data_IF_225590139130
#
_entry.id   IF_225590139130
#
_cell.length_a   1.000
_cell.length_b   1.000
_cell.length_c   1.000
_cell.angle_alpha   90.00
_cell.angle_beta   90.00
_cell.angle_gamma   90.00
#
_symmetry.space_group_name_H-M   'P 1'
#
loop_
_entity.id
_entity.type
_entity.pdbx_description
1 polymer ?
#
# COMPACT_ATOMS: atom_id res chain seq x y z
N UNK A 1 22.82 -23.67 15.36
CA UNK A 1 22.93 -22.09 14.50
C UNK A 1 21.30 -21.59 14.88
N UNK A 2 21.68 -20.53 15.15
CA UNK A 2 20.14 -20.14 14.86
C UNK A 2 20.35 -18.98 13.29
N UNK A 3 19.32 -19.03 12.44
CA UNK A 3 19.05 -18.45 11.22
C UNK A 3 17.51 -17.31 11.35
N UNK A 4 17.42 -16.60 11.45
CA UNK A 4 16.47 -15.63 11.76
C UNK A 4 16.04 -15.06 9.92
N UNK A 5 14.91 -14.98 9.30
CA UNK A 5 14.36 -14.82 8.01
C UNK A 5 15.24 -15.41 7.18
N UNK A 6 14.74 -16.58 7.18
CA UNK A 6 15.69 -17.64 6.63
C UNK A 6 15.41 -17.48 5.33
N UNK A 7 14.39 -17.02 5.01
CA UNK A 7 13.77 -17.44 3.18
C UNK A 7 14.69 -16.30 2.48
N UNK A 8 15.54 -15.42 2.78
CA UNK A 8 16.59 -14.52 2.21
C UNK A 8 17.79 -14.97 1.64
N UNK A 9 17.58 -16.62 2.47
CA UNK A 9 18.85 -17.93 1.64
C UNK A 9 18.22 -18.34 0.61
N UNK A 10 18.12 -17.98 -0.69
CA UNK A 10 18.15 -19.13 -1.64
C UNK A 10 18.83 -20.36 -1.84
N UNK A 11 18.39 -21.23 -2.38
CA UNK A 11 19.07 -22.78 -3.19
C UNK A 11 19.27 -23.78 -2.54
N UNK A 12 19.19 -25.00 -2.86
CA UNK A 12 19.58 -26.42 -2.29
C UNK A 12 20.91 -26.58 -2.92
N UNK A 13 21.21 -26.21 -4.41
CA UNK A 13 22.39 -26.20 -4.63
C UNK A 13 23.09 -25.45 -4.65
N UNK A 14 24.77 -25.10 -4.39
CA UNK A 14 25.34 -23.55 -4.08
C UNK A 14 25.83 -23.19 -5.34
N UNK A 15 25.51 -23.54 -6.73
CA UNK A 15 25.31 -23.37 -8.25
C UNK A 15 24.44 -22.69 -8.57
N UNK A 16 23.09 -22.77 -8.08
CA UNK A 16 21.81 -21.92 -8.14
C UNK A 16 21.52 -20.99 -7.20
N UNK A 17 22.28 -20.75 -5.64
CA UNK A 17 21.91 -20.29 -4.83
C UNK A 17 22.49 -19.18 -4.65
N UNK A 18 21.27 -17.99 -4.13
CA UNK A 18 22.34 -16.56 -3.88
C UNK A 18 23.49 -16.65 -3.20
N UNK A 19 23.96 -15.29 -2.84
CA UNK A 19 25.42 -15.69 -2.21
C UNK A 19 25.09 -15.82 -0.31
N UNK A 20 23.93 -15.66 0.38
CA UNK A 20 23.82 -16.05 1.20
C UNK A 20 23.73 -17.66 1.61
N UNK A 21 22.50 -17.69 0.83
CA UNK A 21 22.59 -19.46 0.83
C UNK A 21 23.40 -20.47 0.32
N UNK A 22 24.78 -20.04 -0.71
CA UNK A 22 26.00 -20.23 -1.20
C UNK A 22 26.64 -20.44 0.28
N UNK A 23 26.60 -19.63 1.48
CA UNK A 23 27.51 -19.19 2.65
C UNK A 23 27.03 -20.38 3.11
N UNK A 24 25.50 -20.39 3.62
CA UNK A 24 24.66 -21.42 4.32
C UNK A 24 24.88 -22.70 4.05
N UNK A 25 24.98 -23.33 3.02
CA UNK A 25 25.36 -24.56 2.18
C UNK A 25 26.56 -25.40 2.74
N UNK A 26 27.94 -24.16 2.25
CA UNK A 26 29.01 -24.59 2.00
C UNK A 26 29.97 -24.39 3.71
N UNK A 27 29.23 -23.53 4.85
CA UNK A 27 29.90 -23.53 6.30
C UNK A 27 29.15 -24.09 7.12
N UNK A 28 28.01 -24.42 7.22
CA UNK A 28 26.89 -24.64 8.34
C UNK A 28 26.02 -25.99 7.82
N UNK A 29 25.73 -26.22 6.34
CA UNK A 29 24.89 -27.69 5.97
C UNK A 29 26.33 -28.72 6.63
N UNK A 30 25.31 -29.73 7.34
CA UNK A 30 26.99 -31.02 7.62
C UNK A 30 27.37 -30.57 8.63
N UNK A 31 27.76 -29.28 9.19
CA UNK A 31 28.49 -29.21 9.43
C UNK A 31 28.10 -28.69 11.44
N UNK A 32 27.02 -28.31 11.54
CA UNK A 32 26.24 -27.45 12.18
C UNK A 32 25.33 -29.15 13.52
N UNK A 33 25.66 -29.14 14.77
CA UNK A 33 25.33 -30.25 15.36
C UNK A 33 23.25 -29.89 15.51
N UNK A 34 22.86 -28.89 15.13
CA UNK A 34 21.74 -28.06 15.10
C UNK A 34 21.55 -26.99 14.59
N UNK A 35 20.55 -26.73 13.59
CA UNK A 35 19.69 -25.14 12.96
C UNK A 35 18.79 -25.19 13.61
N UNK A 36 18.07 -24.06 13.69
CA UNK A 36 17.08 -23.43 13.64
C UNK A 36 17.08 -22.19 12.47
N UNK A 37 16.05 -22.68 12.01
CA UNK A 37 15.38 -21.98 10.44
C UNK A 37 14.25 -21.05 10.97
N UNK A 38 14.08 -19.56 11.38
CA UNK A 38 13.45 -19.11 11.28
C UNK A 38 12.35 -18.21 10.16
N UNK A 39 11.39 -18.01 10.39
CA UNK A 39 10.54 -16.98 9.13
C UNK A 39 9.30 -16.78 9.42
N UNK A 40 8.70 -15.47 9.10
CA UNK A 40 7.29 -14.91 9.49
C UNK A 40 6.98 -15.05 7.75
N UNK A 41 7.74 -15.32 6.91
CA UNK A 41 7.18 -15.51 5.50
C UNK A 41 7.80 -16.74 4.93
N UNK A 42 7.29 -18.34 5.22
CA UNK A 42 8.08 -19.47 4.84
C UNK A 42 8.21 -19.37 3.25
N UNK A 43 8.15 -18.39 2.15
CA UNK A 43 8.49 -18.49 1.06
C UNK A 43 9.22 -17.47 0.16
N UNK A 44 9.37 -17.57 -1.47
CA UNK A 44 9.94 -16.66 -1.77
C UNK A 44 9.67 -16.08 -2.93
N UNK A 45 9.58 -14.90 -3.65
CA UNK A 45 9.25 -14.23 -4.51
C UNK A 45 9.57 -14.78 -6.03
N UNK A 46 10.75 -15.43 -5.89
CA UNK A 46 11.87 -15.80 -7.05
C UNK A 46 11.37 -17.03 -6.85
N UNK A 47 10.39 -18.19 -6.27
CA UNK A 47 10.42 -19.67 -6.53
C UNK A 47 11.24 -20.36 -6.58
N UNK A 48 12.50 -19.52 -5.92
CA UNK A 48 13.84 -20.71 -5.37
C UNK A 48 13.82 -21.40 -4.02
N UNK A 49 13.82 -22.64 -3.53
CA UNK A 49 14.05 -23.14 -2.61
C UNK A 49 14.66 -22.32 -1.39
N UNK A 50 14.11 -22.02 -0.23
CA UNK A 50 15.27 -21.58 0.90
C UNK A 50 16.02 -22.68 1.10
N UNK A 51 17.30 -22.19 1.65
CA UNK A 51 18.20 -22.94 2.00
C UNK A 51 17.90 -23.84 3.44
N UNK A 52 18.26 -24.63 3.85
CA UNK A 52 18.16 -26.13 4.61
C UNK A 52 16.73 -26.11 4.66
N UNK A 53 15.94 -25.80 3.99
CA UNK A 53 14.32 -25.88 4.03
C UNK A 53 14.16 -27.75 3.62
N UNK A 54 12.99 -28.08 4.24
CA UNK A 54 12.38 -29.68 3.80
C UNK A 54 11.12 -29.82 2.62
N UNK A 55 11.28 -29.91 1.60
CA UNK A 55 10.13 -29.56 0.78
C UNK A 55 9.49 -31.57 0.62
N UNK A 56 7.78 -31.51 0.86
CA UNK A 56 7.57 -32.34 0.03
C UNK A 56 7.79 -33.09 -1.21
N UNK A 57 7.55 -34.51 -1.42
CA UNK A 57 7.94 -35.25 -2.54
C UNK A 57 6.28 -35.34 -3.27
N UNK A 58 5.81 -35.51 -4.19
CA UNK A 58 6.36 -34.69 -5.41
C UNK A 58 5.61 -33.32 -5.40
N UNK A 59 4.80 -33.01 -4.03
CA UNK A 59 3.78 -31.45 -4.44
C UNK A 59 4.54 -30.46 -3.70
N UNK A 60 6.35 -30.67 -3.52
CA UNK A 60 7.14 -29.56 -3.67
C UNK A 60 6.20 -28.62 -2.50
N UNK A 61 5.63 -29.04 -1.20
CA UNK A 61 5.37 -27.95 -0.24
C UNK A 61 6.04 -28.03 0.77
N UNK A 62 6.60 -26.78 1.68
CA UNK A 62 7.73 -26.54 2.92
C UNK A 62 7.22 -26.99 3.84
N UNK A 63 7.99 -28.34 4.75
CA UNK A 63 7.62 -29.13 5.62
C UNK A 63 8.09 -28.33 6.87
N UNK A 64 7.45 -27.76 7.79
CA UNK A 64 7.43 -26.95 8.66
C UNK A 64 7.91 -28.20 10.58
N UNK A 65 8.76 -28.09 10.98
CA UNK A 65 8.59 -28.67 12.32
C UNK A 65 7.52 -27.90 13.48
N UNK A 66 7.83 -26.34 13.33
CA UNK A 66 6.55 -26.07 14.25
C UNK A 66 6.04 -24.51 13.36
N UNK A 67 4.77 -24.41 13.60
CA UNK A 67 4.21 -23.51 12.96
C UNK A 67 3.42 -22.64 14.15
N UNK A 68 3.70 -21.15 14.53
CA UNK A 68 2.60 -20.38 15.13
C UNK A 68 2.25 -19.23 13.95
N UNK A 69 1.00 -19.60 13.84
CA UNK A 69 0.09 -18.56 12.91
C UNK A 69 -0.89 -17.34 13.45
N UNK A 70 -1.11 -16.43 12.33
CA UNK A 70 -1.40 -15.18 13.06
C UNK A 70 -2.74 -15.55 13.90
N UNK A 71 -3.73 -16.21 13.77
CA UNK A 71 -4.77 -16.80 14.35
C UNK A 71 -4.27 -17.17 15.89
N UNK A 72 -3.33 -18.14 16.00
CA UNK A 72 -2.86 -18.69 17.03
C UNK A 72 -2.31 -17.16 17.47
N UNK A 73 -1.49 -16.08 17.32
CA UNK A 73 -0.54 -14.81 17.89
C UNK A 73 -2.02 -13.91 18.10
N UNK A 74 -3.33 -13.76 17.25
CA UNK A 74 -4.39 -12.99 17.76
C UNK A 74 -5.18 -13.37 18.99
N UNK A 75 -5.43 -14.52 19.08
CA UNK A 75 -5.68 -15.32 20.26
C UNK A 75 -5.12 -15.46 21.23
N UNK A 76 -3.81 -15.61 21.48
CA UNK A 76 -3.03 -15.39 22.64
C UNK A 76 -2.72 -13.79 22.74
N UNK A 77 -3.31 -13.15 21.74
CA UNK A 77 -3.33 -11.59 22.21
C UNK A 77 -1.84 -10.94 22.31
N UNK A 78 -1.27 -11.61 20.97
CA UNK A 78 0.30 -11.25 20.85
C UNK A 78 0.39 -10.12 19.94
N UNK A 79 -0.28 -10.58 18.46
CA UNK A 79 -0.78 -9.19 17.75
C UNK A 79 -2.06 -8.85 17.93
N UNK A 80 -2.47 -8.01 16.90
CA UNK A 80 -3.86 -6.89 16.76
C UNK A 80 -4.42 -7.93 15.54
N UNK A 81 -5.37 -8.01 15.87
CA UNK A 81 -6.53 -8.50 14.68
C UNK A 81 -6.72 -7.14 13.61
N UNK A 82 -6.11 -7.41 11.93
CA UNK A 82 -5.84 -6.94 10.99
C UNK A 82 -7.74 -6.51 10.78
N UNK A 83 -7.67 -5.26 10.33
CA UNK A 83 -9.11 -4.68 9.34
C UNK A 83 -7.97 -4.46 8.18
N UNK A 84 -8.84 -4.46 7.06
CA UNK A 84 -8.37 -4.96 5.43
C UNK A 84 -9.49 -3.83 5.32
N UNK A 85 -9.33 -2.76 4.68
CA UNK A 85 -10.43 -1.82 4.16
C UNK A 85 -9.79 -1.86 2.64
N UNK A 86 -10.58 -2.27 1.52
CA UNK A 86 -10.29 -2.20 0.20
C UNK A 86 -11.38 -1.06 -0.35
N UNK A 87 -10.49 -0.42 -1.04
CA UNK A 87 -11.66 1.12 -1.53
C UNK A 87 -11.15 0.89 -3.36
N UNK A 88 -12.52 0.79 -3.54
CA UNK A 88 -13.04 0.77 -5.09
C UNK A 88 -13.89 1.83 -5.87
N UNK A 89 -13.68 2.40 -6.75
CA UNK A 89 -14.68 3.44 -7.38
C UNK A 89 -15.49 2.67 -8.14
N UNK A 90 -17.14 3.54 -7.77
CA UNK A 90 -18.20 2.60 -8.74
C UNK A 90 -18.55 3.38 -10.20
N UNK A 91 -17.57 4.22 -10.47
CA UNK A 91 -17.54 4.87 -12.22
C UNK A 91 -16.46 5.40 -12.30
N UNK A 92 -15.58 4.28 -12.98
CA UNK A 92 -14.17 5.03 -13.34
C UNK A 92 -14.58 5.33 -15.31
N UNK A 93 -14.16 6.70 -15.40
CA UNK A 93 -13.96 7.00 -16.82
C UNK A 93 -12.62 7.44 -16.91
N UNK A 94 -12.04 6.57 -18.42
CA UNK A 94 -11.18 6.87 -18.87
C UNK A 94 -11.42 7.10 -20.58
N UNK A 95 -10.80 8.40 -20.63
CA UNK A 95 -10.91 9.22 -21.91
C UNK A 95 -9.38 8.83 -22.62
N UNK A 96 -10.05 7.89 -23.88
CA UNK A 96 -9.02 7.96 -24.45
C UNK A 96 -9.20 9.05 -26.21
N UNK A 97 -7.82 9.72 -26.42
CA UNK A 97 -7.27 10.48 -27.22
C UNK A 97 -6.36 9.56 -28.65
N UNK A 98 -6.77 10.09 -29.90
CA UNK A 98 -5.67 9.70 -30.60
C UNK A 98 -5.66 10.10 -31.75
N UNK A 99 -5.08 11.68 -31.72
CA UNK A 99 -4.84 12.51 -32.95
C UNK A 99 -6.35 13.54 -32.73
N UNK A 100 -7.07 13.62 -33.88
CA UNK A 100 -8.64 14.14 -33.45
C UNK A 100 -9.71 13.58 -33.09
N UNK A 101 -9.28 11.98 -32.75
CA UNK A 101 -10.70 11.23 -32.65
C UNK A 101 -10.78 10.72 -30.55
N UNK A 102 -12.06 10.94 -29.75
CA UNK A 102 -11.63 10.98 -28.48
C UNK A 102 -12.45 10.05 -28.24
N UNK A 103 -12.65 8.77 -27.64
CA UNK A 103 -13.06 7.70 -27.11
C UNK A 103 -13.74 8.00 -25.51
N UNK A 104 -14.48 7.41 -24.58
CA UNK A 104 -15.02 7.48 -23.47
C UNK A 104 -16.07 6.18 -23.31
N UNK A 105 -14.72 5.43 -22.31
CA UNK A 105 -15.28 4.33 -21.47
C UNK A 105 -15.83 4.64 -20.15
N UNK A 106 -16.64 3.69 -19.91
CA UNK A 106 -17.27 4.01 -18.13
C UNK A 106 -16.72 2.49 -17.69
N UNK A 107 -16.65 2.36 -16.12
CA UNK A 107 -15.76 0.94 -16.07
C UNK A 107 -16.61 1.22 -14.31
N UNK A 108 -17.71 -0.22 -14.01
CA UNK A 108 -18.11 0.06 -12.67
C UNK A 108 -17.17 -0.30 -11.75
N UNK A 109 -15.83 -0.44 -11.54
CA UNK A 109 -14.60 -0.98 -11.12
C UNK A 109 -13.47 -0.92 -11.14
N UNK A 110 -12.70 -0.44 -10.17
CA UNK A 110 -11.22 -0.37 -10.41
C UNK A 110 -10.66 -1.93 -11.20
N UNK A 111 -10.86 -2.62 -10.32
CA UNK A 111 -10.94 -4.26 -10.99
C UNK A 111 -11.20 -4.04 -12.67
N UNK A 112 -12.44 -3.46 -13.01
CA UNK A 112 -12.58 -4.07 -14.52
C UNK A 112 -11.80 -2.78 -15.28
N UNK A 113 -11.50 -1.65 -14.38
CA UNK A 113 -10.64 -0.63 -15.28
C UNK A 113 -9.39 -1.12 -15.44
N UNK A 114 -8.33 -1.94 -14.84
CA UNK A 114 -7.31 -2.85 -14.68
C UNK A 114 -7.32 -3.42 -15.57
N UNK A 115 -8.43 -4.80 -16.04
CA UNK A 115 -8.48 -5.65 -16.67
C UNK A 115 -8.67 -5.20 -18.24
N UNK A 116 -9.86 -4.15 -18.66
CA UNK A 116 -9.80 -4.37 -19.70
C UNK A 116 -9.43 -2.73 -20.55
N UNK A 117 -8.22 -2.03 -19.80
CA UNK A 117 -7.80 -1.19 -20.36
C UNK A 117 -6.68 -1.22 -19.86
N UNK A 118 -5.32 -0.16 -20.82
CA UNK A 118 -4.12 -0.51 -20.89
C UNK A 118 -3.56 0.53 -20.06
N UNK A 119 -4.54 1.07 -18.72
CA UNK A 119 -4.21 1.83 -17.65
C UNK A 119 -3.64 0.90 -16.53
N UNK A 120 -2.39 1.23 -16.24
CA UNK A 120 -1.94 0.06 -14.68
C UNK A 120 -2.20 0.54 -13.27
N UNK A 121 -1.85 -0.22 -12.47
CA UNK A 121 -2.11 -0.05 -11.02
C UNK A 121 -1.46 0.71 -10.39
N UNK A 122 0.25 1.17 -11.14
CA UNK A 122 1.11 2.40 -10.57
C UNK A 122 0.55 3.88 -10.97
N UNK A 123 0.19 3.87 -12.60
CA UNK A 123 -0.20 4.90 -12.64
C UNK A 123 -1.37 5.73 -11.55
N UNK A 124 -2.46 4.87 -11.39
CA UNK A 124 -3.32 4.62 -10.45
C UNK A 124 -3.02 5.23 -8.98
N UNK A 125 -2.34 4.70 -8.77
CA UNK A 125 -1.11 5.01 -7.42
C UNK A 125 -1.06 6.31 -7.07
N UNK A 126 -0.62 7.00 -8.11
CA UNK A 126 -0.56 8.40 -8.99
C UNK A 126 -1.55 9.68 -8.83
N UNK A 127 -2.73 9.41 -8.67
CA UNK A 127 -4.14 9.91 -9.36
C UNK A 127 -4.51 11.11 -7.69
N UNK A 128 -4.76 12.11 -7.06
CA UNK A 128 -5.08 12.59 -6.47
C UNK A 128 -5.99 12.30 -6.06
N UNK A 129 -7.18 11.71 -6.97
CA UNK A 129 -8.63 10.92 -6.48
C UNK A 129 -7.99 9.86 -6.24
N UNK A 130 -7.26 8.91 -5.88
CA UNK A 130 -6.87 7.55 -5.15
C UNK A 130 -6.15 8.08 -4.32
N UNK A 131 -5.09 8.76 -3.79
CA UNK A 131 -4.31 8.88 -2.89
C UNK A 131 -5.41 9.61 -1.66
N UNK A 132 -6.07 10.69 -1.42
CA UNK A 132 -6.48 11.58 -1.19
C UNK A 132 -7.90 10.96 -0.27
N UNK A 133 -8.73 10.23 -0.89
CA UNK A 133 -9.41 8.98 -0.30
C UNK A 133 -9.09 7.88 0.81
N UNK A 134 -7.90 7.37 0.59
CA UNK A 134 -7.20 6.58 1.20
C UNK A 134 -6.19 7.11 2.28
N UNK A 135 -5.85 8.31 1.95
CA UNK A 135 -5.42 9.15 3.03
C UNK A 135 -6.34 9.31 4.73
N UNK A 136 -7.39 10.10 4.01
CA UNK A 136 -8.84 10.42 4.93
C UNK A 136 -9.28 9.69 5.07
N UNK A 137 -9.17 8.37 4.88
CA UNK A 137 -10.09 7.11 5.70
C UNK A 137 -8.76 6.91 6.85
N UNK A 138 -7.57 6.51 6.10
CA UNK A 138 -6.24 6.20 7.07
C UNK A 138 -6.34 7.49 8.17
N UNK A 139 -6.73 8.69 7.94
CA UNK A 139 -6.47 9.85 8.81
C UNK A 139 -7.78 9.60 10.15
N UNK A 140 -8.98 9.75 9.28
CA UNK A 140 -10.30 9.81 9.91
C UNK A 140 -9.62 8.45 10.96
N UNK A 141 -9.58 7.08 10.81
CA UNK A 141 -9.75 6.17 12.08
C UNK A 141 -8.03 6.65 12.83
N UNK A 142 -7.28 7.07 12.47
CA UNK A 142 -6.06 7.26 13.25
C UNK A 142 -6.59 8.29 14.56
N UNK A 143 -7.39 9.53 13.86
CA UNK A 143 -7.74 10.09 14.95
C UNK A 143 -9.26 9.43 15.90
N UNK A 144 -9.61 8.42 15.37
CA UNK A 144 -10.58 7.62 16.52
C UNK A 144 -10.05 7.08 17.69
N UNK A 145 -9.03 6.27 17.27
CA UNK A 145 -7.82 5.38 17.59
C UNK A 145 -6.90 6.31 18.82
N UNK A 146 -6.58 7.54 18.65
CA UNK A 146 -5.84 8.46 19.28
C UNK A 146 -6.96 9.07 20.53
N UNK A 147 -8.24 9.25 20.63
CA UNK A 147 -9.03 8.91 21.55
C UNK A 147 -8.96 7.71 22.54
N UNK A 148 -8.48 6.78 22.06
CA UNK A 148 -8.27 5.67 23.30
C UNK A 148 -6.46 5.59 23.35
N UNK A 149 -5.46 5.28 22.54
CA UNK A 149 -4.53 5.59 22.72
C UNK A 149 -3.00 6.33 21.92
N UNK A 150 -3.49 7.68 22.47
CA UNK A 150 -2.81 9.21 22.11
C UNK A 150 -1.57 9.04 21.28
N UNK A 151 -0.89 7.89 21.48
CA UNK A 151 0.60 8.10 20.47
C UNK A 151 0.65 6.96 19.25
N UNK A 152 -0.90 6.47 19.03
CA UNK A 152 -0.93 5.83 17.70
C UNK A 152 -0.66 6.68 16.42
N UNK A 153 -0.25 5.86 16.05
CA UNK A 153 0.59 6.45 14.73
C UNK A 153 0.11 5.45 13.50
N UNK A 154 0.66 6.50 11.85
CA UNK A 154 0.16 5.42 10.85
C UNK A 154 1.28 5.86 9.89
N UNK A 155 1.04 4.84 8.93
CA UNK A 155 2.40 4.25 8.17
C UNK A 155 1.44 4.30 6.71
N UNK A 156 2.77 5.25 5.83
CA UNK A 156 2.01 5.41 4.77
C UNK A 156 3.35 4.97 3.65
N UNK A 157 2.75 3.09 3.04
CA UNK A 157 3.90 2.82 2.02
C UNK A 157 3.75 3.37 0.51
N UNK A 158 4.66 4.06 0.00
CA UNK A 158 4.40 5.29 -1.40
C UNK A 158 5.83 4.25 -2.63
N UNK A 159 4.94 4.10 -3.56
CA UNK A 159 5.99 3.52 -4.60
C UNK A 159 7.18 4.15 -4.51
N UNK A 160 7.83 5.23 -5.31
CA UNK A 160 9.28 5.82 -4.93
C UNK A 160 9.02 7.29 -4.49
N UNK A 161 10.14 7.96 -4.68
CA UNK A 161 9.88 8.87 -3.47
C UNK A 161 9.29 10.12 -4.26
N UNK A 162 9.55 10.74 -5.40
CA UNK A 162 8.46 11.31 -5.80
C UNK A 162 7.38 11.35 -5.33
N UNK A 163 6.17 10.08 -5.39
CA UNK A 163 4.79 9.85 -4.76
C UNK A 163 5.36 9.80 -3.06
N UNK A 164 5.98 9.96 -2.47
CA UNK A 164 6.03 9.69 -1.14
C UNK A 164 6.12 11.13 -0.58
N UNK A 165 6.90 12.40 -1.82
CA UNK A 165 6.31 14.04 -1.65
C UNK A 165 5.00 14.64 -1.81
N UNK A 166 4.49 13.78 -2.79
CA UNK A 166 3.15 13.93 -3.32
C UNK A 166 2.16 13.82 -2.33
N UNK A 167 2.30 12.24 -1.26
CA UNK A 167 1.90 12.05 -0.49
C UNK A 167 2.00 12.86 0.65
N UNK A 168 3.17 13.20 1.36
CA UNK A 168 3.35 14.27 2.20
C UNK A 168 2.64 15.65 1.62
N UNK A 169 3.27 16.10 1.12
CA UNK A 169 2.10 17.26 0.41
C UNK A 169 0.21 17.06 0.72
N UNK A 170 -0.43 16.02 0.36
CA UNK A 170 -1.53 15.78 0.43
C UNK A 170 -1.59 15.96 2.09
N UNK A 171 -0.83 15.09 2.43
CA UNK A 171 -0.74 14.77 4.42
C UNK A 171 -1.09 16.38 4.51
N UNK A 172 0.27 17.25 4.80
CA UNK A 172 0.02 18.46 5.03
C UNK A 172 -0.81 19.70 4.79
N UNK A 173 -1.99 19.07 3.63
CA UNK A 173 -2.55 19.90 3.31
C UNK A 173 -3.92 19.26 4.09
N UNK A 174 -4.06 17.83 4.78
CA UNK A 174 -5.04 17.99 5.51
C UNK A 174 -4.54 18.34 6.96
N UNK A 175 -3.30 19.14 7.36
CA UNK A 175 -3.01 19.63 8.65
C UNK A 175 -2.26 18.37 9.43
N UNK A 176 -1.88 17.41 8.96
CA UNK A 176 -1.38 16.25 9.41
C UNK A 176 0.20 16.86 8.91
N UNK A 177 1.40 16.10 10.11
CA UNK A 177 2.94 16.08 10.14
C UNK A 177 3.28 14.85 9.83
N UNK A 178 4.04 14.71 8.71
CA UNK A 178 4.33 13.29 8.61
C UNK A 178 6.71 13.57 8.55
N UNK A 179 7.35 12.20 8.50
CA UNK A 179 8.37 12.09 8.39
C UNK A 179 8.48 10.82 6.97
N UNK A 180 9.25 11.50 6.08
CA UNK A 180 9.34 11.02 5.51
C UNK A 180 10.82 9.59 5.01
N UNK A 181 10.86 9.09 4.65
CA UNK A 181 11.69 7.44 4.82
C UNK A 181 12.05 7.06 4.08
N UNK A 182 13.31 6.98 2.98
CA UNK A 182 13.62 6.23 1.54
C UNK A 182 15.15 5.82 2.09
N UNK A 183 15.43 4.80 1.14
CA UNK A 183 16.98 4.05 1.03
C UNK A 183 17.56 5.39 0.60
N UNK A 184 17.15 6.39 0.06
CA UNK A 184 17.84 6.98 0.05
C UNK A 184 18.10 8.01 1.07
N UNK A 185 17.70 8.32 2.11
CA UNK A 185 17.86 9.12 3.01
C UNK A 185 19.10 9.09 4.44
N UNK A 186 19.66 10.07 4.20
CA UNK A 186 20.77 10.32 5.03
C UNK A 186 20.40 9.69 6.64
N UNK A 187 21.03 8.65 7.09
CA UNK A 187 20.89 8.27 8.77
C UNK A 187 19.20 8.20 9.31
N UNK A 188 18.36 7.07 7.96
CA UNK A 188 17.51 6.47 7.93
C UNK A 188 17.13 5.76 9.33
N UNK A 189 18.08 5.22 9.89
CA UNK A 189 17.82 4.32 11.03
C UNK A 189 17.38 5.74 12.14
N UNK A 190 18.18 6.52 12.23
CA UNK A 190 17.96 7.08 12.93
C UNK A 190 16.43 8.36 13.02
N UNK A 191 16.03 8.49 11.34
CA UNK A 191 15.31 9.20 11.56
C UNK A 191 13.66 8.41 11.92
N UNK A 192 14.08 7.30 11.54
CA UNK A 192 12.75 6.09 12.68
C UNK A 192 12.81 6.15 13.72
N UNK A 193 14.47 5.80 14.67
CA UNK A 193 14.27 5.88 16.36
C UNK A 193 13.95 7.06 16.67
N UNK A 194 13.97 8.21 15.90
CA UNK A 194 13.14 9.72 16.09
C UNK A 194 11.76 9.93 16.35
N UNK A 195 11.41 8.85 14.98
CA UNK A 195 9.89 8.68 14.71
C UNK A 195 9.22 7.92 15.86
N UNK A 196 9.86 7.31 16.52
CA UNK A 196 9.32 6.33 17.08
C UNK A 196 8.97 7.00 18.82
N UNK A 197 9.49 7.81 19.18
CA UNK A 197 9.03 8.55 20.60
C UNK A 197 8.43 9.96 20.08
N UNK A 198 8.50 10.27 18.78
CA UNK A 198 8.23 11.44 18.76
C UNK A 198 6.67 11.60 18.72
N UNK A 199 5.86 13.34 18.93
CA UNK A 199 4.59 13.41 18.90
C UNK A 199 3.91 13.10 17.08
N UNK A 200 5.34 13.15 16.44
CA UNK A 200 4.47 12.85 14.52
C UNK A 200 3.61 12.32 14.49
N UNK A 201 2.59 12.22 14.21
CA UNK A 201 1.32 11.10 13.51
C UNK A 201 2.03 10.27 12.23
N UNK A 202 2.77 10.72 11.20
CA UNK A 202 2.47 9.96 10.17
C UNK A 202 4.40 9.63 9.86
N UNK A 203 4.26 8.56 9.09
CA UNK A 203 5.55 8.15 8.66
C UNK A 203 5.29 7.75 7.12
N UNK A 204 5.78 8.50 5.76
CA UNK A 204 6.00 7.76 4.92
C UNK A 204 7.21 6.71 4.01
N UNK A 205 6.70 5.83 4.12
CA UNK A 205 8.24 5.23 3.34
C UNK A 205 8.14 4.60 2.25
N UNK A 206 9.04 4.66 1.89
CA UNK A 206 9.42 3.62 -0.01
C UNK A 206 10.83 2.77 0.12
N UNK A 207 10.17 1.48 0.37
CA UNK A 207 11.00 0.37 0.91
C UNK A 207 12.20 0.43 1.87
N UNK A 208 11.95 1.25 3.32
CA UNK A 208 12.55 1.15 3.94
C UNK A 208 11.66 0.45 5.68
N UNK A 209 10.50 0.22 5.06
CA UNK A 209 9.73 -0.17 5.98
C UNK A 209 9.35 -1.60 6.50
N UNK A 210 9.30 -2.21 5.40
CA UNK A 210 8.75 -4.03 4.95
C UNK A 210 10.02 -4.96 6.21
N UNK A 211 10.91 -4.38 5.96
CA UNK A 211 11.86 -5.18 6.93
C UNK A 211 12.86 -4.75 8.29
N UNK A 212 13.30 -5.21 9.33
CA UNK A 212 14.08 -4.46 10.04
C UNK A 212 13.71 -3.34 10.80
N UNK A 213 12.50 -2.55 10.83
CA UNK A 213 11.84 -1.53 11.58
C UNK A 213 11.03 -2.24 12.45
N UNK A 214 11.61 -1.53 13.95
CA UNK A 214 10.30 -1.94 15.12
C UNK A 214 9.55 -0.19 15.61
N UNK A 215 8.37 0.10 15.08
CA UNK A 215 7.75 1.06 15.18
C UNK A 215 5.93 0.59 15.97
N UNK A 216 5.98 -0.14 16.99
CA UNK A 216 4.81 -0.22 17.91
C UNK A 216 3.63 0.14 17.79
N UNK A 217 3.54 1.71 17.91
CA UNK A 217 2.63 2.46 17.95
C UNK A 217 1.92 2.46 15.78
N UNK A 218 2.75 2.02 14.95
CA UNK A 218 1.81 2.34 14.12
C UNK A 218 0.93 1.13 14.26
N UNK A 219 -0.44 1.57 13.49
CA UNK A 219 -1.66 1.07 14.28
C UNK A 219 -2.26 1.23 12.51
N UNK A 220 -2.41 2.63 12.26
CA UNK A 220 -2.86 2.50 10.92
C UNK A 220 -1.86 2.16 9.64
N UNK A 221 -1.97 1.70 8.64
CA UNK A 221 -1.49 1.50 6.83
C UNK A 221 -2.32 2.33 6.01
N UNK A 222 -1.60 3.29 5.24
CA UNK A 222 -1.90 3.27 3.99
C UNK A 222 -1.28 2.76 3.08
N UNK A 223 -1.78 1.58 2.32
CA UNK A 223 -0.68 1.35 1.48
C UNK A 223 -0.86 1.40 -0.19
N UNK A 224 0.06 2.10 -0.62
CA UNK A 224 0.11 3.17 -1.74
C UNK A 224 1.00 2.30 -2.94
N UNK A 225 1.85 1.03 -2.24
CA UNK A 225 2.61 0.47 -2.61
C UNK A 225 2.68 -0.20 -4.00
N UNK A 226 3.10 -0.29 -5.50
CA UNK A 226 3.17 -0.52 -6.52
C UNK A 226 3.25 -2.49 -6.65
N UNK A 227 3.93 -2.32 -5.45
CA UNK A 227 4.56 -3.56 -5.02
C UNK A 227 3.43 -4.79 -4.85
N UNK A 228 2.87 -5.99 -5.95
CA UNK A 228 2.20 -6.65 -5.44
C UNK A 228 2.60 -7.92 -5.28
N UNK A 229 3.51 -8.10 -4.41
CA UNK A 229 3.97 -9.74 -3.85
C UNK A 229 2.96 -10.16 -2.49
N UNK A 230 2.97 -11.27 -2.11
CA UNK A 230 2.25 -11.54 -0.54
C UNK A 230 3.25 -11.41 0.66
N UNK A 231 4.82 -11.47 -0.26
CA UNK A 231 5.77 -11.56 0.88
C UNK A 231 5.73 -10.16 1.20
N UNK A 232 5.69 -9.48 0.84
CA UNK A 232 5.69 -7.62 0.78
C UNK A 232 4.30 -7.11 1.59
N UNK A 233 3.52 -8.00 1.54
CA UNK A 233 1.77 -7.18 1.62
C UNK A 233 2.12 -7.48 3.00
N UNK A 234 2.39 -9.60 3.29
CA UNK A 234 2.43 -9.30 5.17
C UNK A 234 3.17 -8.93 5.40
N UNK A 235 4.48 -8.56 4.98
CA UNK A 235 5.77 -7.77 5.90
C UNK A 235 5.09 -6.57 6.03
N UNK A 236 4.43 -5.45 5.17
CA UNK A 236 4.10 -4.35 5.94
C UNK A 236 2.57 -4.48 7.11
N UNK A 237 1.88 -5.25 6.65
CA UNK A 237 0.88 -5.63 7.45
C UNK A 237 1.59 -5.78 8.83
N UNK A 238 2.44 -6.90 9.34
CA UNK A 238 2.70 -7.18 9.86
C UNK A 238 3.49 -5.68 11.03
N UNK A 239 4.08 -4.54 10.38
CA UNK A 239 4.31 -3.42 11.03
C UNK A 239 3.15 -2.74 12.11
N UNK A 240 2.15 -3.38 11.34
CA UNK A 240 1.22 -2.57 11.85
C UNK A 240 0.28 -4.07 13.07
N UNK A 241 0.34 -4.54 13.00
CA UNK A 241 0.13 -5.77 13.36
C UNK A 241 0.76 -5.96 15.33
N UNK A 242 1.80 -5.17 15.34
CA UNK A 242 2.71 -5.41 16.76
C UNK A 242 1.83 -4.40 17.78
N UNK A 243 1.50 -5.48 19.07
CA UNK A 243 0.69 -4.73 20.20
C UNK A 243 1.59 -4.28 20.92
N UNK A 244 1.22 -3.52 21.93
CA UNK A 244 2.36 -2.82 22.85
C UNK A 244 1.54 -2.77 24.22
N UNK A 245 -0.32 -3.13 24.40
CA UNK A 245 -0.95 -3.06 25.20
C UNK A 245 -1.91 -3.76 25.58
N UNK A 246 -2.97 -3.76 26.75
CA UNK A 246 -4.30 -4.62 26.73
C UNK A 246 -5.25 -3.89 25.66
N UNK A 247 -5.58 -2.73 25.69
CA UNK A 247 -6.41 -1.88 24.70
C UNK A 247 -6.18 -1.74 23.32
N UNK A 248 -4.89 -2.40 22.80
CA UNK A 248 -4.66 -2.77 21.67
C UNK A 248 -4.44 -3.20 20.47
N UNK A 249 -6.18 -3.75 20.10
CA UNK A 249 -6.59 -4.73 19.32
C UNK A 249 -6.50 -5.11 18.20
N UNK A 250 -6.24 -3.48 17.55
CA UNK A 250 -6.64 -3.55 15.86
C UNK A 250 -5.64 -2.82 15.38
N UNK A 251 -5.32 -3.32 14.38
CA UNK A 251 -4.38 -2.30 13.34
C UNK A 251 -5.57 -2.67 11.94
N UNK A 252 -5.34 -1.40 11.08
CA UNK A 252 -6.05 -0.94 9.86
C UNK A 252 -5.19 -0.94 8.96
N UNK A 253 -5.67 -1.57 7.59
CA UNK A 253 -4.81 -1.42 6.54
C UNK A 253 -5.78 -1.15 5.33
N UNK A 254 -5.53 -0.12 4.84
CA UNK A 254 -6.07 0.92 3.66
C UNK A 254 -5.41 0.68 2.25
N UNK A 255 -6.16 0.68 1.47
CA UNK A 255 -5.75 0.00 0.27
C UNK A 255 -6.51 0.40 -1.39
N UNK A 256 -5.95 0.72 -2.64
CA UNK A 256 -7.37 0.49 -3.03
C UNK A 256 -7.70 -0.68 -3.83
N UNK A 257 -8.43 -0.98 -4.47
CA UNK A 257 -9.39 -2.18 -4.56
C UNK A 257 -8.42 -3.39 -6.02
N UNK A 258 -7.22 -3.65 -6.06
CA UNK A 258 -6.74 -4.42 -7.06
C UNK A 258 -6.90 -5.49 -6.43
N UNK A 259 -7.08 -6.23 -7.73
CA UNK A 259 -7.22 -7.84 -8.09
C UNK A 259 -6.68 -8.87 -7.06
N UNK A 260 -5.19 -8.59 -6.83
CA UNK A 260 -4.05 -9.22 -6.60
C UNK A 260 -3.70 -9.01 -5.19
N UNK A 261 -3.93 -7.62 -4.18
CA UNK A 261 -4.01 -7.43 -3.28
C UNK A 261 -5.34 -7.41 -2.33
N UNK A 262 -6.74 -7.74 -3.15
CA UNK A 262 -7.17 -8.29 -2.72
C UNK A 262 -7.61 -10.05 -2.62
N UNK A 263 -6.98 -10.60 -3.03
CA UNK A 263 -6.47 -12.00 -3.05
C UNK A 263 -5.47 -12.36 -1.96
N UNK A 264 -4.70 -11.12 -1.61
CA UNK A 264 -3.88 -11.64 -0.41
C UNK A 264 -5.08 -10.92 1.08
N UNK A 265 -5.76 -10.11 0.84
CA UNK A 265 -6.28 -9.68 1.87
C UNK A 265 -7.37 -10.98 2.11
N UNK A 266 -7.79 -11.61 1.04
CA UNK A 266 -8.58 -12.84 1.37
C UNK A 266 -8.57 -13.76 1.66
N UNK A 267 -7.19 -14.15 1.50
CA UNK A 267 -6.31 -15.01 2.51
C UNK A 267 -5.89 -14.78 4.00
N UNK A 268 -5.73 -13.82 4.15
CA UNK A 268 -5.93 -13.27 5.64
C UNK A 268 -6.41 -13.33 6.32
N UNK A 269 -8.09 -13.13 5.86
CA UNK A 269 -8.74 -12.94 6.57
C UNK A 269 -9.50 -14.64 6.59
N UNK A 270 -9.00 -15.68 5.73
CA UNK A 270 -9.07 -16.81 5.92
C UNK A 270 -8.30 -17.67 7.07
N UNK A 271 -7.30 -17.02 7.16
CA UNK A 271 -6.37 -17.21 8.44
C UNK A 271 -6.63 -16.45 9.80
N UNK A 272 -7.46 -15.96 9.56
CA UNK A 272 -8.13 -15.42 11.36
C UNK A 272 -9.23 -16.42 11.97
N UNK A 273 -9.26 -16.47 13.12
CA UNK A 273 -10.14 -16.91 14.26
C UNK A 273 -11.59 -16.31 13.25
N UNK A 274 -12.20 -18.15 13.66
CA UNK A 274 -13.67 -17.82 12.58
C UNK A 274 -14.70 -16.53 13.64
N UNK A 275 -14.51 -16.67 14.89
CA UNK A 275 -14.91 -15.52 15.04
C UNK A 275 -15.21 -13.80 14.60
N UNK A 276 -14.11 -13.43 14.45
CA UNK A 276 -13.20 -12.45 13.82
C UNK A 276 -13.18 -12.57 11.86
N UNK A 277 -13.81 -13.45 11.00
CA UNK A 277 -13.93 -13.67 9.94
C UNK A 277 -15.05 -12.91 9.18
N UNK A 278 -15.41 -11.95 9.44
CA UNK A 278 -16.67 -11.59 8.66
C UNK A 278 -16.89 -10.48 7.40
N UNK A 279 -17.10 -10.88 6.33
CA UNK A 279 -16.70 -10.20 5.05
C UNK A 279 -18.04 -9.27 5.00
N UNK A 280 -17.40 -7.59 5.32
CA UNK A 280 -18.71 -6.72 4.85
C UNK A 280 -18.05 -5.84 3.90
N UNK A 281 -19.23 -5.68 3.11
CA UNK A 281 -19.23 -5.02 2.39
C UNK A 281 -19.79 -3.67 2.70
N UNK A 282 -19.66 -2.40 2.93
CA UNK A 282 -20.21 -1.39 3.62
C UNK A 282 -20.00 -0.20 2.54
N UNK A 283 -21.13 0.14 1.55
CA UNK A 283 -21.53 1.55 1.31
C UNK A 283 -21.73 2.69 1.79
N UNK A 284 -20.60 3.70 1.57
CA UNK A 284 -20.73 4.47 2.44
C UNK A 284 -21.46 5.97 1.55
N UNK A 285 -22.79 6.33 1.50
CA UNK A 285 -23.41 7.56 1.15
C UNK A 285 -22.73 8.61 1.49
N UNK A 286 -22.26 9.00 -0.13
CA UNK A 286 -21.41 10.20 0.22
C UNK A 286 -20.31 10.88 0.54
N UNK A 287 -19.26 10.26 0.63
CA UNK A 287 -18.27 10.88 0.93
C UNK A 287 -17.73 12.51 -0.18
N UNK A 288 -17.81 13.27 0.59
CA UNK A 288 -17.95 14.38 0.29
C UNK A 288 -16.55 15.24 0.98
N UNK A 289 -15.71 15.03 -0.47
CA UNK A 289 -14.48 15.57 -0.10
C UNK A 289 -14.19 17.35 0.21
N UNK A 290 -13.81 17.35 1.01
CA UNK A 290 -14.13 18.92 1.87
C UNK A 290 -13.08 19.59 0.82
N UNK A 291 -14.45 20.37 -0.02
CA UNK A 291 -14.74 21.53 -1.09
C UNK A 291 -13.10 22.69 -0.01
N UNK A 292 -11.64 22.64 -0.50
CA UNK A 292 -11.04 23.28 0.09
C UNK A 292 -11.36 25.25 -0.72
N UNK A 293 -12.04 25.71 -0.43
CA UNK A 293 -12.12 26.82 -1.01
C UNK A 293 -10.37 27.39 -1.28
N UNK A 294 -9.64 27.62 -2.30
CA UNK A 294 -8.35 28.28 -2.57
C UNK A 294 -8.29 29.61 -1.94
N UNK A 295 -7.55 29.95 -0.68
CA UNK A 295 -7.61 31.32 -0.53
C UNK A 295 -7.04 32.10 -1.96
N UNK A 296 -7.47 32.49 -2.24
CA UNK A 296 -7.22 34.16 -3.08
C UNK A 296 -5.69 34.21 -3.92
N UNK A 297 -6.41 33.95 -5.65
CA UNK A 297 -4.93 33.98 -6.08
C UNK A 297 -5.06 35.71 -6.10
N UNK A 298 -3.88 36.31 -5.97
CA UNK A 298 -3.89 37.59 -6.78
C UNK A 298 -3.88 38.03 -8.08
N UNK A 299 -4.87 39.06 -8.64
CA UNK A 299 -5.20 39.44 -9.91
C UNK A 299 -4.07 39.75 -10.65
N UNK A 300 -3.45 39.16 -11.62
CA UNK A 300 -2.95 39.98 -12.95
C UNK A 300 -3.34 40.20 -14.00
N UNK A 301 -3.59 41.64 -14.35
CA UNK A 301 -4.54 42.22 -15.21
C UNK A 301 -3.57 42.01 -15.87
N UNK A 302 -4.60 41.17 -17.46
CA UNK A 302 -3.84 41.55 -18.77
C UNK A 302 -5.17 41.77 -19.45
N UNK A 303 -4.77 43.03 -20.12
CA UNK A 303 -5.91 43.75 -21.37
C UNK A 303 -6.19 42.81 -22.52
N UNK A 304 -6.99 42.79 -22.84
CA UNK A 304 -7.78 42.57 -24.08
C UNK A 304 -7.38 41.47 -25.20
N UNK A 305 -8.46 40.60 -25.83
CA UNK A 305 -9.28 40.86 -27.07
C UNK A 305 -10.56 40.40 -26.89
N UNK A 306 -10.99 41.00 -27.66
CA UNK A 306 -12.71 40.70 -27.58
C UNK A 306 -13.33 39.06 -29.16
N UNK A 307 -14.01 38.38 -29.09
CA UNK A 307 -14.15 37.55 -29.71
C UNK A 307 -15.88 36.92 -29.01
N UNK A 308 -17.02 36.94 -30.13
CA UNK A 308 -17.99 36.30 -29.11
C UNK A 308 -18.54 35.04 -29.58
N UNK A 309 -18.91 34.87 -29.07
CA UNK A 309 -20.04 33.54 -29.09
C UNK A 309 -20.81 32.24 -28.38
N UNK A 310 -21.52 31.94 -27.74
CA UNK A 310 -22.29 30.94 -27.61
C UNK A 310 -22.22 29.75 -26.60
N UNK A 311 -22.39 29.71 -25.50
CA UNK A 311 -23.91 29.06 -24.74
C UNK A 311 -23.61 27.30 -24.38
N UNK A 312 -23.39 27.10 -23.24
CA UNK A 312 -22.83 25.97 -22.49
C UNK A 312 -22.39 25.67 -21.29
N UNK A 313 -23.12 25.44 -20.68
CA UNK A 313 -22.73 25.42 -18.92
C UNK A 313 -22.22 24.13 -18.95
N UNK A 314 -20.89 24.07 -18.81
CA UNK A 314 -19.69 22.81 -18.65
C UNK A 314 -19.28 22.89 -16.63
N UNK A 315 -19.77 22.41 -16.13
CA UNK A 315 -19.68 22.06 -14.62
C UNK A 315 -17.64 21.83 -14.65
N UNK A 316 -17.26 22.57 -14.75
CA UNK A 316 -15.63 22.88 -14.35
C UNK A 316 -14.94 22.31 -13.72
N UNK A 317 -14.52 21.08 -14.18
CA UNK A 317 -13.41 19.93 -13.68
C UNK A 317 -11.84 20.81 -13.44
N UNK A 318 -11.37 21.03 -12.86
CA UNK A 318 -9.87 21.66 -12.92
C UNK A 318 -8.82 20.57 -13.35
N UNK A 319 -8.33 20.23 -14.59
CA UNK A 319 -7.28 19.52 -14.98
C UNK A 319 -5.60 20.10 -14.50
N UNK A 320 -5.26 20.08 -13.66
CA UNK A 320 -3.56 20.15 -13.97
C UNK A 320 -3.29 19.15 -15.21
N UNK A 321 -2.71 20.30 -15.96
CA UNK A 321 -2.63 19.17 -16.87
C UNK A 321 -0.68 19.23 -16.50
N UNK A 322 -0.10 17.73 -16.72
CA UNK A 322 1.42 17.90 -16.86
C UNK A 322 1.76 18.55 -18.20
N UNK A 323 2.84 18.53 -17.86
CA UNK A 323 3.68 19.58 -18.60
C UNK A 323 4.37 18.81 -19.89
N UNK A 324 3.42 18.70 -20.98
CA UNK A 324 4.30 17.60 -22.11
C UNK A 324 5.00 18.22 -23.09
N UNK A 325 6.60 18.50 -23.05
CA UNK A 325 6.94 19.17 -24.36
C UNK A 325 6.69 18.32 -25.67
N UNK A 326 6.10 18.94 -26.53
CA UNK A 326 6.05 18.70 -28.01
C UNK A 326 7.19 18.85 -28.71
N UNK A 327 7.41 17.79 -28.95
CA UNK A 327 8.37 17.55 -30.30
C UNK A 327 7.20 17.01 -31.39
N UNK A 328 7.17 17.73 -32.04
CA UNK A 328 6.48 17.81 -33.35
C UNK A 328 6.55 16.53 -34.28
N UNK A 329 5.81 15.52 -34.18
CA UNK A 329 5.51 14.37 -34.98
C UNK A 329 4.34 14.10 -34.48
N UNK A 330 3.48 13.64 -35.79
CA UNK A 330 2.22 12.98 -35.28
C UNK A 330 2.34 11.55 -33.77
N UNK A 331 1.43 12.09 -33.08
CA UNK A 331 1.02 11.11 -31.89
C UNK A 331 1.07 10.41 -32.37
N UNK A 332 1.40 8.93 -32.64
CA UNK A 332 1.30 7.59 -33.16
C UNK A 332 0.90 6.66 -31.59
N UNK A 333 0.51 7.01 -30.73
CA UNK A 333 0.23 6.33 -29.57
C UNK A 333 -0.71 7.05 -28.72
N UNK A 334 -1.97 6.68 -27.86
CA UNK A 334 -3.16 7.12 -27.80
C UNK A 334 -2.69 7.61 -26.63
N UNK A 335 -3.52 9.05 -26.28
CA UNK A 335 -3.46 9.55 -24.83
C UNK A 335 -4.42 8.94 -23.49
N UNK A 336 -3.94 8.29 -22.56
CA UNK A 336 -5.24 8.07 -21.62
C UNK A 336 -5.24 9.09 -20.68
N UNK A 337 -6.84 9.34 -20.60
CA UNK A 337 -6.77 10.06 -19.14
C UNK A 337 -8.12 9.16 -18.23
N UNK A 338 -7.72 9.21 -16.72
CA UNK A 338 -8.58 8.53 -15.92
C UNK A 338 -8.91 9.78 -15.28
N UNK A 339 -10.56 9.70 -14.94
CA UNK A 339 -10.96 10.42 -13.64
C UNK A 339 -12.30 9.44 -13.00
N UNK A 340 -12.24 9.94 -11.54
CA UNK A 340 -12.99 9.27 -10.95
C UNK A 340 -14.49 9.59 -10.44
N UNK A 341 -15.75 8.81 -10.31
CA UNK A 341 -16.16 9.17 -9.42
C UNK A 341 -16.26 9.92 -8.24
N UNK A 342 -17.05 10.40 -7.66
CA UNK A 342 -17.30 11.05 -6.07
C UNK A 342 -17.79 9.97 -5.30
N UNK A 343 -18.35 8.57 -6.03
CA UNK A 343 -18.81 7.74 -5.12
C UNK A 343 -17.70 6.49 -4.94
N UNK A 344 -16.98 6.61 -4.07
CA UNK A 344 -15.84 5.03 -3.50
C UNK A 344 -16.88 4.22 -2.89
N UNK A 345 -16.74 3.35 -3.01
CA UNK A 345 -17.35 1.57 -2.26
C UNK A 345 -16.01 1.32 -1.53
N UNK A 346 -16.35 1.10 -0.09
CA UNK A 346 -15.26 0.81 0.58
C UNK A 346 -15.62 -1.19 1.31
N UNK A 347 -14.91 -2.03 0.99
CA UNK A 347 -14.62 -3.68 1.47
C UNK A 347 -14.23 -3.70 2.44
N UNK A 348 -14.77 -4.42 3.82
CA UNK A 348 -13.83 -4.16 4.36
C UNK A 348 -13.50 -5.85 4.83
N UNK A 349 -12.23 -6.38 4.76
CA UNK A 349 -11.95 -7.66 5.11
C UNK A 349 -11.50 -7.80 6.39
N UNK A 350 -11.80 -8.90 7.09
CA UNK A 350 -11.37 -8.96 8.15
C UNK A 350 -12.36 -8.49 9.71
N UNK A 351 -12.96 -8.46 10.26
CA UNK A 351 -13.80 -8.17 11.41
C UNK A 351 -14.29 -8.34 12.26
N UNK A 352 -14.51 -8.37 13.39
CA UNK A 352 -14.89 -8.10 14.29
C UNK A 352 -14.26 -8.85 15.75
#
# INVERSE_FOLDING_TARGET
MVFDEIHHCAGHDPLLSNAWGQQILHRVQDRAAFTLALSGTPWRSDDKAIALARYSSPEGHLICDYRYGLKDAITDGVCRSPRIVLLDNQKVKLTEELGADSSVRLFPSIAKLLGESPVTYEELLRHDEVINPILDLGRSKLNELRQVKPDAAGLVVATEIEHAKQIALALEGMGEKCRIVTNKTPDAQQVINAFRSSACRWIVAVGMISEGTDIPRLQVCCYLSRIRTELHYRQVLGRVLRRTGKWDHQAWLFMLAEPTLQGFAERIADDLPDDLAVLREVQIPGFNPVSRSNPMGASVHVEGIEGAGLGGAELGFGLQAANIIWLGGVATEPIYQVSFSQHYRQQLLACF
#
